data_IF_164449187323
#
_entry.id   IF_164449187323
#
_cell.length_a   1.000
_cell.length_b   1.000
_cell.length_c   1.000
_cell.angle_alpha   90.00
_cell.angle_beta   90.00
_cell.angle_gamma   90.00
#
_symmetry.space_group_name_H-M   'P 1'
#
loop_
_entity.id
_entity.type
_entity.pdbx_description
1 polymer ?
#
# COMPACT_ATOMS: atom_id res chain seq x y z
N UNK A 1 -29.35 -15.26 10.06
CA UNK A 1 -29.02 -13.31 9.98
C UNK A 1 -30.30 -12.91 9.98
N UNK A 2 -31.43 -13.05 10.64
CA UNK A 2 -32.56 -11.82 11.19
C UNK A 2 -31.75 -11.80 12.54
N UNK A 3 -31.47 -12.68 13.33
CA UNK A 3 -31.02 -12.33 14.90
C UNK A 3 -29.93 -11.53 14.44
N UNK A 4 -28.55 -12.16 14.09
CA UNK A 4 -27.64 -11.57 13.91
C UNK A 4 -27.52 -10.09 13.55
N UNK A 5 -28.68 -9.37 12.37
CA UNK A 5 -28.93 -8.24 12.14
C UNK A 5 -29.13 -7.25 13.14
N UNK A 6 -30.29 -8.18 14.11
CA UNK A 6 -30.08 -7.28 15.55
C UNK A 6 -29.85 -7.08 16.42
N UNK A 7 -28.84 -8.05 16.72
CA UNK A 7 -27.87 -8.02 17.34
C UNK A 7 -26.56 -6.60 17.22
N UNK A 8 -26.43 -6.71 15.49
CA UNK A 8 -25.41 -5.72 15.59
C UNK A 8 -26.33 -4.13 15.71
N UNK A 9 -27.54 -4.26 15.78
CA UNK A 9 -27.95 -2.75 15.66
C UNK A 9 -27.70 -2.50 16.81
N UNK A 10 -28.46 -3.66 18.33
CA UNK A 10 -27.97 -3.40 19.57
C UNK A 10 -26.56 -2.90 19.77
N UNK A 11 -25.48 -3.30 19.21
CA UNK A 11 -24.27 -3.38 19.67
C UNK A 11 -23.70 -2.04 18.90
N UNK A 12 -24.25 -1.31 18.25
CA UNK A 12 -23.73 0.16 17.84
C UNK A 12 -24.74 1.04 18.65
N UNK A 13 -25.03 1.04 19.23
CA UNK A 13 -26.22 1.82 20.69
C UNK A 13 -25.40 1.72 21.87
N UNK A 14 -24.85 0.23 21.90
CA UNK A 14 -24.10 0.36 23.27
C UNK A 14 -22.66 -0.54 23.36
N UNK A 15 -21.62 0.37 23.85
CA UNK A 15 -20.00 -0.17 23.42
C UNK A 15 -19.57 -0.97 24.37
N UNK A 16 -20.68 -1.47 25.63
CA UNK A 16 -20.43 -2.45 26.59
C UNK A 16 -20.35 -3.34 26.21
N UNK A 17 -21.60 -4.15 24.86
CA UNK A 17 -22.10 -4.96 24.64
C UNK A 17 -21.23 -5.46 23.67
N UNK A 18 -20.00 -4.91 23.49
CA UNK A 18 -19.35 -5.09 21.93
C UNK A 18 -18.05 -6.36 22.45
N UNK A 19 -18.60 -6.95 24.15
CA UNK A 19 -17.77 -7.56 24.23
C UNK A 19 -18.57 -9.15 24.14
N UNK A 20 -19.80 -9.28 24.06
CA UNK A 20 -20.56 -10.73 24.07
C UNK A 20 -19.76 -11.06 22.95
N UNK A 21 -19.48 -10.63 21.41
CA UNK A 21 -19.06 -11.35 20.14
C UNK A 21 -17.78 -12.24 20.67
N UNK A 22 -17.19 -11.57 21.36
CA UNK A 22 -15.69 -12.07 22.09
C UNK A 22 -15.95 -13.29 23.10
N UNK A 23 -16.93 -13.24 24.01
CA UNK A 23 -17.45 -14.14 24.82
C UNK A 23 -17.75 -15.43 24.04
N UNK A 24 -18.86 -15.22 22.93
CA UNK A 24 -19.24 -16.37 22.28
C UNK A 24 -18.36 -16.94 21.61
N UNK A 25 -17.05 -16.59 21.24
CA UNK A 25 -15.75 -16.59 20.62
C UNK A 25 -14.54 -17.25 21.31
N UNK A 26 -14.70 -17.23 22.29
CA UNK A 26 -14.03 -17.50 23.72
C UNK A 26 -14.24 -18.93 24.03
N UNK A 27 -15.44 -19.23 24.14
CA UNK A 27 -16.27 -20.56 24.43
C UNK A 27 -16.23 -21.80 23.28
N UNK A 28 -15.81 -23.11 23.80
CA UNK A 28 -15.72 -23.92 22.85
C UNK A 28 -17.02 -24.32 21.98
N UNK A 29 -17.92 -24.69 23.03
CA UNK A 29 -19.19 -24.98 22.52
C UNK A 29 -19.94 -24.09 21.67
N UNK A 30 -19.47 -22.67 21.87
CA UNK A 30 -20.90 -21.76 21.06
C UNK A 30 -20.04 -21.49 19.64
N UNK A 31 -18.50 -20.96 19.60
CA UNK A 31 -18.03 -20.60 18.94
C UNK A 31 -17.71 -20.83 17.38
N UNK A 32 -17.45 -22.23 17.05
CA UNK A 32 -18.05 -22.56 15.57
C UNK A 32 -19.80 -22.18 15.11
N UNK A 33 -20.70 -22.16 15.55
CA UNK A 33 -21.99 -21.43 15.71
C UNK A 33 -21.63 -20.30 15.10
N UNK A 34 -21.49 -19.72 16.09
CA UNK A 34 -20.95 -17.91 15.69
C UNK A 34 -20.71 -17.64 14.76
N UNK A 35 -19.00 -18.27 14.71
CA UNK A 35 -18.49 -17.88 13.23
C UNK A 35 -19.23 -18.17 12.10
N UNK A 36 -19.97 -19.55 11.91
CA UNK A 36 -20.22 -20.06 10.79
C UNK A 36 -21.49 -18.53 10.28
N UNK A 37 -22.73 -18.61 11.61
CA UNK A 37 -23.84 -17.17 11.39
C UNK A 37 -23.03 -16.39 11.26
N UNK A 38 -21.85 -15.82 11.90
CA UNK A 38 -21.61 -14.42 11.67
C UNK A 38 -20.53 -14.20 10.17
N UNK A 39 -19.96 -15.01 9.61
CA UNK A 39 -19.76 -15.43 8.17
C UNK A 39 -20.50 -14.95 7.17
N UNK A 40 -21.82 -15.86 7.62
CA UNK A 40 -22.72 -16.26 6.18
C UNK A 40 -23.43 -14.57 6.44
N UNK A 41 -24.02 -14.02 7.59
CA UNK A 41 -24.85 -12.61 7.67
C UNK A 41 -23.20 -12.11 6.62
N UNK A 42 -22.12 -12.27 6.86
CA UNK A 42 -20.66 -10.83 6.67
C UNK A 42 -20.59 -11.03 5.09
N UNK A 43 -20.96 -12.65 4.30
CA UNK A 43 -20.53 -12.51 2.76
C UNK A 43 -22.01 -12.00 2.50
N UNK A 44 -23.07 -12.09 2.98
CA UNK A 44 -24.51 -11.85 2.44
C UNK A 44 -24.49 -10.30 1.91
N UNK A 45 -24.35 -9.64 3.20
CA UNK A 45 -24.25 -7.77 3.22
C UNK A 45 -22.84 -7.30 2.86
N UNK A 46 -21.91 -7.87 2.46
CA UNK A 46 -20.84 -7.77 1.91
C UNK A 46 -20.55 -6.08 1.53
N UNK A 47 -21.43 -5.94 0.69
CA UNK A 47 -21.39 -4.60 -0.26
C UNK A 47 -22.36 -3.68 0.66
N UNK A 48 -22.55 -3.62 1.86
CA UNK A 48 -23.16 -2.36 2.92
C UNK A 48 -22.07 -2.06 3.78
N UNK A 49 -20.81 -2.36 4.15
CA UNK A 49 -19.40 -2.60 4.90
C UNK A 49 -19.18 -1.23 4.32
N UNK A 50 -19.74 -0.25 2.88
CA UNK A 50 -19.43 1.05 3.05
C UNK A 50 -20.14 1.89 3.66
N UNK A 51 -20.86 1.69 4.58
CA UNK A 51 -21.49 2.63 5.45
C UNK A 51 -20.72 2.80 7.04
N UNK A 52 -21.51 3.70 7.63
CA UNK A 52 -21.13 3.89 9.36
C UNK A 52 -20.66 2.98 9.90
N UNK A 53 -20.92 1.86 9.55
CA UNK A 53 -21.14 0.32 10.47
C UNK A 53 -19.86 -0.24 10.26
N UNK A 54 -19.31 0.39 9.06
CA UNK A 54 -17.70 -0.19 8.72
C UNK A 54 -16.94 -0.62 9.43
N UNK A 55 -16.72 0.01 10.44
CA UNK A 55 -15.49 -0.22 11.98
C UNK A 55 -16.09 -0.81 12.46
N UNK A 56 -17.73 -1.60 13.55
CA UNK A 56 -18.34 -2.58 13.85
C UNK A 56 -17.52 -4.13 13.27
N UNK A 57 -18.45 -3.59 12.02
CA UNK A 57 -17.78 -4.76 11.03
C UNK A 57 -16.68 -5.40 11.12
N UNK A 58 -15.70 -4.42 10.71
CA UNK A 58 -14.33 -4.79 10.74
C UNK A 58 -13.51 -5.14 12.12
N UNK A 59 -13.93 -4.89 13.16
CA UNK A 59 -13.71 -5.87 14.72
C UNK A 59 -14.23 -6.94 14.66
N UNK A 60 -15.39 -7.26 14.30
CA UNK A 60 -16.33 -8.71 14.29
C UNK A 60 -15.29 -9.50 13.33
N UNK A 61 -14.91 -9.16 12.14
CA UNK A 61 -14.26 -9.70 11.38
C UNK A 61 -13.01 -10.17 12.33
N UNK A 62 -12.31 -9.37 12.37
CA UNK A 62 -11.01 -9.42 13.35
C UNK A 62 -11.07 -10.44 14.53
N UNK A 63 -12.20 -10.87 15.12
CA UNK A 63 -12.63 -11.38 16.53
C UNK A 63 -12.83 -12.53 16.11
N UNK A 64 -13.38 -13.05 14.98
CA UNK A 64 -13.11 -14.14 14.32
C UNK A 64 -12.07 -14.97 13.52
N UNK A 65 -11.48 -14.15 12.94
CA UNK A 65 -9.98 -14.49 12.62
C UNK A 65 -9.06 -15.08 13.62
N UNK A 66 -9.61 -13.89 14.77
CA UNK A 66 -8.69 -14.47 16.17
C UNK A 66 -8.61 -15.65 16.21
N UNK A 67 -10.30 -16.31 16.35
CA UNK A 67 -11.00 -17.23 16.75
C UNK A 67 -9.86 -18.71 16.56
N UNK A 68 -9.68 -18.57 15.18
CA UNK A 68 -8.78 -19.37 14.35
C UNK A 68 -8.02 -20.22 14.75
N UNK A 69 -7.15 -19.31 15.53
CA UNK A 69 -5.86 -19.43 15.97
C UNK A 69 -6.19 -20.96 17.66
N UNK A 70 -7.61 -19.96 18.16
CA UNK A 70 -7.39 -21.25 18.99
C UNK A 70 -8.83 -22.79 19.11
N UNK A 71 -9.13 -22.35 18.14
CA UNK A 71 -10.47 -23.34 17.53
C UNK A 71 -10.21 -23.74 16.20
N UNK A 72 -9.51 -24.91 16.03
CA UNK A 72 -9.43 -25.28 15.07
C UNK A 72 -10.47 -25.47 13.72
N UNK A 73 -12.05 -25.69 14.24
CA UNK A 73 -12.84 -25.83 14.03
C UNK A 73 -13.41 -24.48 13.15
N UNK A 74 -13.25 -23.18 13.66
CA UNK A 74 -13.43 -21.78 12.88
C UNK A 74 -12.38 -21.84 11.56
N UNK A 75 -11.23 -22.56 11.60
CA UNK A 75 -10.22 -22.21 10.50
C UNK A 75 -11.08 -22.81 9.45
N UNK A 76 -11.85 -24.11 9.47
CA UNK A 76 -12.55 -25.19 8.20
C UNK A 76 -13.91 -24.67 7.62
N UNK A 77 -14.01 -23.36 8.33
CA UNK A 77 -15.19 -22.48 8.23
C UNK A 77 -14.40 -21.79 7.34
N UNK A 78 -13.96 -21.16 7.93
CA UNK A 78 -13.33 -19.27 7.17
C UNK A 78 -12.42 -19.99 6.06
N UNK A 79 -12.03 -21.10 6.04
CA UNK A 79 -11.25 -21.75 4.61
C UNK A 79 -12.12 -22.15 3.52
N UNK A 80 -13.50 -22.22 3.97
CA UNK A 80 -14.71 -22.31 2.33
C UNK A 80 -15.10 -21.08 2.07
N UNK A 81 -14.74 -19.56 2.77
CA UNK A 81 -14.93 -18.51 2.61
C UNK A 81 -14.11 -17.74 2.41
N UNK A 82 -12.73 -18.12 1.96
CA UNK A 82 -11.64 -17.15 1.81
C UNK A 82 -11.43 -17.00 0.43
N UNK A 83 -11.95 -17.93 -0.27
CA UNK A 83 -11.98 -17.36 -2.28
C UNK A 83 -13.09 -16.08 -2.32
N UNK A 84 -14.12 -16.75 -1.86
CA UNK A 84 -14.98 -15.42 -2.08
C UNK A 84 -14.60 -14.08 -1.52
N UNK A 85 -14.12 -13.99 -0.28
CA UNK A 85 -13.85 -12.56 0.89
C UNK A 85 -13.09 -12.11 -0.29
N UNK A 86 -11.50 -13.03 -0.64
CA UNK A 86 -10.65 -12.33 -1.81
C UNK A 86 -11.13 -12.09 -3.31
N UNK A 87 -12.00 -12.69 -3.59
CA UNK A 87 -12.13 -11.65 -5.05
C UNK A 87 -13.51 -10.86 -5.73
N UNK A 88 -14.08 -11.23 -4.20
CA UNK A 88 -15.51 -9.84 -3.73
C UNK A 88 -14.68 -8.55 -3.09
N UNK A 89 -13.30 -8.64 -2.67
CA UNK A 89 -12.79 -7.62 -1.71
C UNK A 89 -11.93 -6.67 -2.89
N UNK A 90 -11.35 -7.66 -4.04
CA UNK A 90 -10.67 -7.41 -5.46
C UNK A 90 -11.10 -6.64 -6.02
N UNK A 91 -12.76 -6.93 -6.74
CA UNK A 91 -14.16 -6.47 -7.37
C UNK A 91 -14.68 -5.09 -6.92
N UNK A 92 -14.75 -5.27 -5.47
CA UNK A 92 -15.46 -3.88 -4.93
C UNK A 92 -14.02 -2.46 -4.35
N UNK A 93 -12.58 -2.74 -4.23
CA UNK A 93 -11.80 -2.36 -4.56
C UNK A 93 -11.88 -1.45 -5.73
N UNK A 94 -12.01 -1.88 -6.97
CA UNK A 94 -11.81 -1.07 -8.31
C UNK A 94 -13.36 -0.77 -8.32
N UNK A 95 -14.50 -0.83 -7.99
CA UNK A 95 -16.01 -0.12 -8.25
C UNK A 95 -15.99 0.87 -7.38
N UNK A 96 -15.89 0.66 -5.86
CA UNK A 96 -16.27 1.03 -5.25
C UNK A 96 -15.50 2.70 -4.32
N UNK A 97 -16.58 3.60 -4.18
CA UNK A 97 -16.10 4.89 -3.29
C UNK A 97 -15.71 4.53 -2.14
N UNK A 98 -15.53 3.57 -1.75
CA UNK A 98 -14.65 3.62 -0.19
C UNK A 98 -13.54 2.24 -0.50
N UNK A 99 -12.52 2.27 -1.17
CA UNK A 99 -12.09 0.99 -1.42
C UNK A 99 -11.26 0.69 -0.25
N UNK A 100 -10.48 1.51 0.13
CA UNK A 100 -10.30 1.11 1.68
C UNK A 100 -10.25 0.35 3.10
N UNK A 101 -11.80 0.19 3.18
CA UNK A 101 -12.36 -0.75 3.67
C UNK A 101 -12.08 -1.93 3.27
N UNK A 102 -12.41 -2.42 2.54
CA UNK A 102 -11.59 -4.05 1.63
C UNK A 102 -10.62 -4.05 1.29
N UNK A 103 -9.90 -3.24 1.17
CA UNK A 103 -8.12 -3.20 1.82
C UNK A 103 -7.95 -3.80 3.03
N UNK A 104 -8.29 -3.54 3.92
CA UNK A 104 -8.33 -3.08 5.41
C UNK A 104 -8.63 -4.85 5.86
N UNK A 105 -9.90 -5.71 5.26
CA UNK A 105 -10.45 -6.74 5.03
C UNK A 105 -9.16 -7.37 4.47
N UNK A 106 -8.94 -7.33 3.35
CA UNK A 106 -7.65 -7.97 2.84
C UNK A 106 -6.38 -8.55 3.86
N UNK A 107 -5.89 -7.15 4.60
CA UNK A 107 -5.19 -7.02 4.82
C UNK A 107 -5.16 -8.13 6.40
N UNK A 108 -5.98 -7.99 7.18
CA UNK A 108 -6.48 -8.72 8.36
C UNK A 108 -6.76 -9.84 7.73
N UNK A 109 -6.95 -10.66 6.60
CA UNK A 109 -7.19 -11.94 6.43
C UNK A 109 -5.68 -12.51 5.85
N UNK A 110 -5.01 -11.68 5.24
CA UNK A 110 -3.45 -12.20 4.88
C UNK A 110 -2.83 -12.64 5.64
N UNK A 111 -2.59 -11.59 7.16
CA UNK A 111 -1.97 -12.02 7.99
C UNK A 111 -2.22 -12.98 9.42
N UNK A 112 -4.36 -13.05 8.81
CA UNK A 112 -4.33 -14.39 9.68
C UNK A 112 -3.67 -15.92 9.46
N UNK A 113 -3.55 -15.55 7.68
CA UNK A 113 -3.20 -17.20 7.07
C UNK A 113 -1.68 -16.92 7.59
N UNK A 114 -0.94 -15.96 7.34
CA UNK A 114 0.63 -15.71 7.84
C UNK A 114 0.52 -16.39 8.63
N UNK A 115 0.18 -16.85 9.95
CA UNK A 115 0.33 -17.45 10.80
C UNK A 115 0.44 -19.14 11.08
N UNK A 116 1.73 -19.39 10.87
CA UNK A 116 2.19 -21.03 10.84
C UNK A 116 1.57 -21.84 11.28
N UNK A 117 0.41 -21.71 11.56
CA UNK A 117 -0.99 -22.91 12.46
C UNK A 117 -1.93 -23.01 11.00
N UNK A 118 -2.11 -22.17 10.17
CA UNK A 118 -3.20 -21.77 9.29
C UNK A 118 -2.56 -22.94 7.67
N UNK A 119 -2.57 -23.77 7.69
CA UNK A 119 -1.62 -24.29 6.70
C UNK A 119 -3.30 -24.64 5.60
N UNK A 120 -4.62 -25.19 5.63
CA UNK A 120 -5.69 -25.43 5.44
C UNK A 120 -6.20 -23.94 4.85
N UNK A 121 -5.64 -22.53 5.36
CA UNK A 121 -6.29 -21.25 4.58
C UNK A 121 -5.08 -20.71 4.05
N UNK A 122 -3.90 -21.36 3.75
CA UNK A 122 -3.05 -20.91 2.63
C UNK A 122 -2.77 -22.19 1.61
N UNK A 123 -3.37 -23.03 1.66
CA UNK A 123 -3.72 -23.75 0.50
C UNK A 123 -4.80 -23.38 -0.64
N UNK A 124 -5.64 -22.57 0.01
CA UNK A 124 -6.44 -21.57 -0.68
C UNK A 124 -6.37 -20.41 -1.12
N UNK A 125 -5.69 -20.15 -0.33
CA UNK A 125 -5.00 -18.79 -0.84
C UNK A 125 -4.35 -18.63 -1.92
N UNK A 126 -3.63 -20.04 -1.84
CA UNK A 126 -2.27 -19.51 -3.12
C UNK A 126 -2.80 -19.93 -4.46
N UNK A 127 -3.77 -20.30 -4.81
CA UNK A 127 -4.05 -20.13 -6.75
C UNK A 127 -4.41 -18.72 -6.66
N UNK A 128 -4.70 -17.67 -5.44
CA UNK A 128 -5.49 -16.42 -5.90
C UNK A 128 -4.43 -15.30 -6.03
N UNK A 129 -3.13 -15.82 -5.23
CA UNK A 129 -1.34 -14.99 -5.32
C UNK A 129 -1.53 -14.05 -6.17
N UNK A 130 -0.98 -14.57 -7.91
CA UNK A 130 -1.19 -13.99 -8.48
C UNK A 130 -2.24 -13.40 -9.03
N UNK A 131 -3.72 -13.46 -8.39
CA UNK A 131 -4.26 -12.47 -9.26
C UNK A 131 -4.53 -10.96 -8.77
N UNK A 132 -4.24 -11.50 -6.87
CA UNK A 132 -3.86 -10.28 -6.34
C UNK A 132 -3.06 -9.42 -6.65
N UNK A 133 -2.04 -10.11 -6.72
CA UNK A 133 -0.68 -9.19 -7.44
C UNK A 133 -0.93 -8.43 -8.52
N UNK A 134 -1.53 -9.02 -9.26
CA UNK A 134 -1.89 -8.27 -10.81
C UNK A 134 -3.07 -7.54 -10.21
N UNK A 135 -3.85 -7.60 -9.76
CA UNK A 135 -4.95 -6.82 -9.07
C UNK A 135 -4.36 -5.12 -8.71
N UNK A 136 -3.39 -5.33 -7.71
CA UNK A 136 -2.92 -4.11 -6.92
C UNK A 136 -2.14 -3.49 -8.28
N UNK A 137 -1.23 -4.30 -8.41
CA UNK A 137 -1.25 -3.60 -9.80
C UNK A 137 -1.26 -2.55 -10.21
N UNK A 138 -2.45 -3.21 -11.17
CA UNK A 138 -3.62 -2.32 -11.83
C UNK A 138 -3.89 -1.01 -11.32
N UNK A 139 -4.43 -1.18 -10.54
CA UNK A 139 -4.95 -0.43 -9.17
C UNK A 139 -4.07 0.97 -8.94
N UNK A 140 -2.51 0.84 -8.84
CA UNK A 140 -1.26 1.58 -8.81
C UNK A 140 -1.48 2.32 -10.09
N UNK A 141 -1.60 2.40 -11.33
CA UNK A 141 -1.54 2.99 -12.06
C UNK A 141 -2.78 4.01 -12.28
N UNK A 142 -3.70 4.34 -11.66
CA UNK A 142 -4.66 5.14 -11.53
C UNK A 142 -4.16 5.81 -10.27
N UNK A 143 -3.58 5.57 -9.37
CA UNK A 143 -3.41 6.62 -8.29
C UNK A 143 -2.26 7.53 -7.78
N UNK A 144 -2.31 8.69 -7.91
CA UNK A 144 -1.31 9.36 -6.96
C UNK A 144 -0.94 8.82 -5.94
N UNK A 145 0.10 9.35 -5.38
CA UNK A 145 0.38 9.10 -3.83
C UNK A 145 -0.16 9.22 -3.01
N UNK A 146 -0.88 7.99 -2.32
CA UNK A 146 -1.45 8.80 -1.21
C UNK A 146 -1.75 7.09 -0.32
N UNK A 147 -2.64 7.49 0.59
CA UNK A 147 -2.75 6.42 1.93
C UNK A 147 -3.34 5.14 1.32
N UNK A 148 -4.73 4.88 0.22
CA UNK A 148 -4.74 3.52 -0.91
C UNK A 148 -3.66 2.69 -0.91
N UNK A 149 -2.42 3.74 -1.93
CA UNK A 149 -1.26 3.25 -2.27
C UNK A 149 -0.45 1.97 -1.38
N UNK A 150 -0.41 3.03 0.05
CA UNK A 150 0.59 2.61 0.63
C UNK A 150 0.25 1.54 1.64
N UNK A 151 -1.13 1.53 1.66
CA UNK A 151 -2.22 -0.10 2.13
C UNK A 151 -1.79 -0.87 1.17
N UNK A 152 -2.01 -0.77 0.00
CA UNK A 152 -1.46 -2.25 -1.27
C UNK A 152 -0.30 -2.25 -1.15
N UNK A 153 0.74 -1.86 -0.86
CA UNK A 153 2.06 -1.87 -0.84
C UNK A 153 2.44 -2.65 0.35
N UNK A 154 1.83 -1.69 1.73
CA UNK A 154 2.07 -3.22 2.79
C UNK A 154 1.67 -4.33 3.06
N UNK A 155 0.21 -4.64 1.79
CA UNK A 155 -0.44 -6.08 1.78
C UNK A 155 0.44 -6.66 0.81
N UNK A 156 1.16 -6.03 -0.23
CA UNK A 156 2.17 -6.80 -1.53
C UNK A 156 3.21 -7.32 -0.41
N UNK A 157 3.99 -6.45 0.14
CA UNK A 157 5.05 -6.98 1.06
C UNK A 157 4.68 -8.11 2.27
N UNK A 158 3.67 -8.31 2.63
CA UNK A 158 2.87 -8.82 3.88
C UNK A 158 2.54 -10.13 3.39
N UNK A 159 2.44 -10.39 2.23
CA UNK A 159 1.29 -11.81 1.61
C UNK A 159 1.73 -12.68 2.20
N UNK A 160 1.72 -13.86 3.03
CA UNK A 160 1.46 -14.93 3.59
C UNK A 160 2.22 -15.87 2.45
N UNK A 161 3.15 -15.94 1.79
CA UNK A 161 3.49 -16.98 1.10
C UNK A 161 4.64 -17.16 1.28
N UNK A 162 4.73 -18.83 1.38
CA UNK A 162 6.54 -19.33 1.43
C UNK A 162 7.41 -18.78 -0.08
N UNK A 163 8.38 -18.37 0.18
CA UNK A 163 9.52 -17.51 -0.79
C UNK A 163 9.60 -18.56 -2.02
N UNK A 164 9.33 -19.81 -2.16
CA UNK A 164 9.71 -20.46 -3.30
C UNK A 164 8.15 -20.54 -4.44
N UNK A 165 7.53 -20.10 -3.55
CA UNK A 165 5.40 -19.87 -4.78
C UNK A 165 5.75 -18.42 -4.82
N UNK A 166 6.74 -17.75 -4.18
CA UNK A 166 6.66 -16.10 -4.56
C UNK A 166 7.34 -16.09 -5.65
N UNK A 167 8.36 -16.76 -5.78
CA UNK A 167 9.76 -16.62 -6.61
C UNK A 167 9.10 -16.30 -8.39
N UNK A 168 7.79 -17.13 -8.95
CA UNK A 168 7.36 -16.67 -10.05
C UNK A 168 7.09 -15.58 -10.11
N UNK A 169 6.66 -14.55 -9.21
CA UNK A 169 5.71 -13.76 -8.73
C UNK A 169 6.34 -12.23 -8.18
N UNK A 170 8.10 -12.38 -8.39
CA UNK A 170 8.80 -11.46 -7.67
C UNK A 170 8.87 -9.86 -9.08
N UNK A 171 8.61 -10.45 -10.28
CA UNK A 171 8.46 -9.30 -11.04
C UNK A 171 7.36 -8.28 -10.40
N UNK A 172 6.39 -9.05 -10.06
CA UNK A 172 4.62 -8.06 -9.69
C UNK A 172 5.12 -7.44 -8.11
N UNK A 173 6.10 -8.26 -7.25
CA UNK A 173 6.34 -7.59 -5.71
C UNK A 173 7.79 -6.48 -6.42
N UNK A 174 8.74 -6.40 -7.11
CA UNK A 174 9.73 -5.70 -7.59
C UNK A 174 9.60 -4.16 -7.18
N UNK A 175 8.18 -4.12 -7.88
CA UNK A 175 7.67 -2.58 -7.90
C UNK A 175 6.97 -1.99 -6.49
N UNK A 176 6.03 -2.50 -5.92
CA UNK A 176 6.30 -2.19 -4.86
C UNK A 176 7.19 -2.50 -3.29
N UNK A 177 8.18 -2.93 -3.45
CA UNK A 177 9.52 -2.98 -2.94
C UNK A 177 10.18 -2.09 -3.29
N UNK A 178 10.31 -1.28 -4.44
CA UNK A 178 11.35 0.08 -4.62
C UNK A 178 10.29 1.05 -4.17
N UNK A 179 9.22 1.27 -4.59
CA UNK A 179 8.54 2.50 -3.78
C UNK A 179 7.90 2.24 -2.26
N UNK A 180 8.50 0.91 -1.89
CA UNK A 180 8.28 0.96 -0.25
C UNK A 180 9.96 2.07 0.38
N UNK A 181 10.88 1.91 -0.32
CA UNK A 181 12.24 1.84 0.06
C UNK A 181 12.30 3.83 -0.26
N UNK A 182 12.10 3.98 -1.72
CA UNK A 182 11.34 4.97 -1.57
C UNK A 182 10.88 6.26 -0.46
N UNK A 183 9.51 5.26 0.42
CA UNK A 183 8.74 6.33 1.06
C UNK A 183 9.30 6.25 2.45
N UNK A 184 9.26 7.89 3.41
CA UNK A 184 9.78 8.10 4.47
C UNK A 184 8.85 7.17 5.42
N UNK A 185 8.19 6.37 5.88
CA UNK A 185 6.83 5.82 6.66
C UNK A 185 7.87 4.57 7.46
N UNK A 186 6.91 3.68 8.05
CA UNK A 186 7.04 2.35 8.46
C UNK A 186 7.23 1.09 7.60
N UNK A 187 7.05 1.48 5.81
CA UNK A 187 7.42 0.75 4.79
C UNK A 187 8.56 0.77 4.74
N UNK A 188 9.25 1.79 4.49
CA UNK A 188 10.73 1.72 4.31
C UNK A 188 11.61 0.11 4.88
N UNK A 189 10.91 0.58 6.27
CA UNK A 189 11.67 -0.75 7.14
C UNK A 189 11.25 -2.06 6.75
N UNK A 190 9.98 -2.56 6.12
CA UNK A 190 9.38 -3.45 5.88
C UNK A 190 10.28 -3.84 4.30
N UNK A 191 10.13 -2.82 3.32
CA UNK A 191 10.89 -2.79 2.17
C UNK A 191 12.39 -3.66 2.21
N UNK A 192 13.07 -2.39 3.11
CA UNK A 192 14.12 -3.29 3.24
C UNK A 192 15.01 -4.65 4.06
N UNK A 193 13.67 -5.26 4.73
CA UNK A 193 13.77 -6.50 5.22
C UNK A 193 13.22 -7.42 3.90
N UNK A 194 12.41 -7.11 3.37
CA UNK A 194 11.73 -7.59 2.59
C UNK A 194 13.17 -8.24 1.21
N UNK A 195 13.67 -6.97 0.79
CA UNK A 195 14.98 -6.76 0.23
C UNK A 195 15.67 -7.53 0.54
N UNK A 196 16.42 -7.93 1.76
CA UNK A 196 17.22 -8.64 2.63
C UNK A 196 16.78 -10.30 2.29
N UNK A 197 16.18 -10.57 2.82
CA UNK A 197 15.30 -11.79 2.44
C UNK A 197 15.40 -11.91 0.92
N UNK A 198 14.91 -11.05 0.36
CA UNK A 198 15.26 -11.81 -1.23
C UNK A 198 16.61 -12.08 -1.72
N UNK A 199 17.55 -11.15 -1.56
CA UNK A 199 18.54 -11.13 -1.33
C UNK A 199 19.60 -12.69 -1.16
N UNK A 200 18.97 -12.93 0.57
CA UNK A 200 19.56 -13.78 1.00
C UNK A 200 19.45 -15.96 0.60
N UNK A 201 18.11 -15.36 0.21
CA UNK A 201 17.16 -16.76 0.14
C UNK A 201 17.06 -16.97 -1.60
N UNK A 202 17.20 -16.09 -2.44
CA UNK A 202 16.92 -16.34 -3.95
C UNK A 202 18.70 -16.91 -4.22
N UNK A 203 18.83 -18.26 -5.17
CA UNK A 203 20.06 -17.91 -5.78
C UNK A 203 20.60 -17.17 -6.51
N UNK A 204 21.45 -16.84 -6.45
CA UNK A 204 22.29 -15.68 -7.45
C UNK A 204 21.89 -15.58 -9.24
N UNK A 205 21.51 -16.95 -9.40
CA UNK A 205 21.38 -17.12 -11.02
C UNK A 205 20.15 -16.27 -11.15
N UNK A 206 19.22 -16.33 -10.26
CA UNK A 206 17.63 -16.34 -10.44
C UNK A 206 16.75 -14.73 -10.24
N UNK A 207 17.65 -14.48 -8.87
CA UNK A 207 17.63 -12.53 -8.86
C UNK A 207 18.50 -11.83 -9.71
N UNK A 208 20.00 -12.11 -10.39
CA UNK A 208 20.18 -11.75 -11.20
C UNK A 208 19.48 -11.14 -12.58
N UNK A 209 19.09 -12.53 -13.16
CA UNK A 209 18.06 -11.84 -14.71
C UNK A 209 16.76 -10.99 -13.99
N UNK A 210 16.27 -10.87 -12.94
CA UNK A 210 14.79 -10.28 -12.79
C UNK A 210 14.66 -9.07 -11.99
N UNK A 211 16.29 -9.23 -10.98
CA UNK A 211 16.59 -7.59 -10.46
C UNK A 211 17.54 -6.94 -11.50
N UNK A 212 18.20 -7.43 -12.11
CA UNK A 212 19.10 -6.22 -13.47
C UNK A 212 17.98 -5.40 -14.02
N UNK A 213 16.85 -5.46 -14.12
CA UNK A 213 15.97 -3.97 -15.03
C UNK A 213 16.06 -3.38 -13.77
N UNK A 214 15.98 -3.55 -12.81
CA UNK A 214 15.21 -2.58 -11.62
C UNK A 214 16.62 -2.57 -10.70
N UNK A 215 17.50 -3.48 -10.64
CA UNK A 215 18.61 -2.73 -10.07
C UNK A 215 19.26 -1.58 -9.58
N UNK A 216 19.32 -0.72 -10.99
CA UNK A 216 19.43 0.51 -11.13
C UNK A 216 18.75 1.54 -10.16
N UNK A 217 17.52 0.93 -10.41
CA UNK A 217 16.42 2.08 -9.55
C UNK A 217 16.22 1.62 -7.83
N UNK A 218 16.94 0.30 -7.84
CA UNK A 218 16.76 0.20 -6.39
C UNK A 218 18.18 0.74 -5.49
N UNK A 219 19.06 0.92 -6.42
CA UNK A 219 21.20 0.84 -5.71
C UNK A 219 20.61 2.46 -6.31
N UNK A 220 20.24 3.16 -6.72
CA UNK A 220 20.17 5.02 -6.98
C UNK A 220 18.91 5.05 -5.49
N UNK A 221 18.00 4.55 -5.32
CA UNK A 221 17.18 4.99 -4.15
C UNK A 221 18.12 4.65 -3.19
N UNK A 222 18.27 3.84 -2.77
CA UNK A 222 19.30 3.29 -1.68
C UNK A 222 20.94 4.50 -1.19
N UNK A 223 21.11 4.95 -2.48
CA UNK A 223 22.32 5.70 -2.28
C UNK A 223 21.84 6.96 -2.10
N UNK A 224 20.53 7.21 -2.38
CA UNK A 224 20.05 8.83 -2.24
C UNK A 224 19.48 8.90 -0.83
N UNK A 225 19.51 7.36 -0.27
CA UNK A 225 18.74 7.22 1.16
C UNK A 225 19.56 7.66 2.33
N UNK A 226 20.91 6.73 2.02
CA UNK A 226 22.08 6.72 2.57
C UNK A 226 22.96 8.28 3.33
N UNK A 227 22.48 9.31 2.08
CA UNK A 227 22.40 10.75 2.38
C UNK A 227 21.81 11.32 3.26
N UNK A 228 20.81 11.18 3.34
CA UNK A 228 19.03 11.30 3.79
C UNK A 228 19.24 11.26 5.20
N UNK A 229 19.16 9.92 5.50
CA UNK A 229 18.71 9.50 6.98
C UNK A 229 19.77 8.22 7.60
N UNK A 230 20.07 8.90 8.68
CA UNK A 230 21.11 8.02 9.69
C UNK A 230 20.18 6.76 9.82
N UNK A 231 19.40 6.97 10.67
CA UNK A 231 18.82 5.50 11.18
C UNK A 231 18.83 4.38 9.92
N UNK A 232 18.40 4.65 8.54
CA UNK A 232 18.32 4.03 7.71
C UNK A 232 20.13 3.74 6.84
N UNK A 233 20.82 4.09 7.29
CA UNK A 233 21.94 4.00 6.63
C UNK A 233 22.68 2.67 6.49
N UNK A 234 22.67 2.53 7.78
CA UNK A 234 23.33 1.09 8.02
C UNK A 234 22.85 0.19 7.55
N UNK A 235 21.51 -0.24 7.15
CA UNK A 235 20.71 -0.92 6.47
C UNK A 235 21.03 -0.81 4.72
N UNK A 236 20.74 0.38 4.52
CA UNK A 236 21.01 0.89 3.12
C UNK A 236 22.68 0.24 2.49
N UNK A 237 23.20 0.50 2.67
CA UNK A 237 25.01 0.51 2.95
C UNK A 237 24.89 -1.05 2.91
N UNK A 238 24.50 -1.84 4.09
CA UNK A 238 24.24 -3.49 4.29
C UNK A 238 24.06 -3.71 2.79
N UNK A 239 22.87 -3.81 2.20
CA UNK A 239 22.08 -4.05 0.80
C UNK A 239 23.00 -3.55 -0.15
N UNK A 240 23.31 -2.39 0.02
CA UNK A 240 24.37 -2.42 -1.20
C UNK A 240 25.39 -3.11 -1.20
N UNK A 241 26.29 -3.37 -0.27
CA UNK A 241 27.17 -4.02 -0.23
C UNK A 241 26.77 -5.76 -1.00
N UNK A 242 25.47 -6.28 -0.17
CA UNK A 242 25.52 -7.55 -0.84
C UNK A 242 24.68 -7.88 -2.43
N UNK A 243 24.45 -6.56 -2.83
CA UNK A 243 23.99 -6.30 -4.41
C UNK A 243 25.09 -6.11 -5.50
N UNK A 244 26.74 -5.37 -4.66
CA UNK A 244 27.76 -5.47 -5.68
C UNK A 244 28.58 -6.58 -5.46
N UNK A 245 28.45 -7.38 -4.65
CA UNK A 245 29.01 -8.55 -3.87
C UNK A 245 28.81 -10.11 -5.42
N UNK A 246 26.97 -9.36 -5.43
CA UNK A 246 26.57 -10.78 -6.03
C UNK A 246 26.63 -10.97 -7.40
N UNK A 247 27.35 -9.70 -8.23
CA UNK A 247 27.46 -9.99 -9.36
C UNK A 247 28.38 -10.47 -10.27
N UNK A 248 27.84 -11.32 -11.09
CA UNK A 248 28.97 -12.35 -12.28
C UNK A 248 28.82 -10.93 -13.22
N UNK A 249 28.12 -10.07 -13.64
CA UNK A 249 28.25 -9.45 -14.53
C UNK A 249 28.57 -7.68 -14.20
N UNK A 250 29.58 -7.09 -15.21
CA UNK A 250 29.89 -5.47 -14.82
C UNK A 250 28.79 -4.65 -14.88
N UNK A 251 28.73 -3.54 -13.84
CA UNK A 251 27.76 -3.39 -13.79
C UNK A 251 27.97 -1.76 -14.66
N UNK A 252 26.63 -1.65 -16.02
CA UNK A 252 26.73 -0.70 -16.48
C UNK A 252 25.62 0.16 -16.20
N UNK A 253 26.15 1.31 -15.54
CA UNK A 253 25.28 2.15 -15.26
C UNK A 253 24.34 3.39 -16.70
N UNK A 254 23.47 2.61 -16.76
CA UNK A 254 22.67 3.06 -17.82
C UNK A 254 21.68 4.69 -16.82
N UNK A 255 22.61 5.45 -16.82
CA UNK A 255 22.30 7.06 -16.32
C UNK A 255 20.66 7.36 -17.19
N UNK A 256 19.51 6.89 -16.67
CA UNK A 256 18.77 7.66 -17.70
C UNK A 256 18.95 9.43 -17.84
N UNK A 257 19.13 9.57 -18.78
CA UNK A 257 19.71 11.05 -19.52
C UNK A 257 18.10 11.50 -19.41
N UNK A 258 18.21 12.24 -18.42
CA UNK A 258 16.35 13.60 -19.10
C UNK A 258 17.23 14.49 -19.90
N UNK A 259 16.33 14.21 -21.12
CA UNK A 259 16.38 14.92 -22.62
C UNK A 259 16.17 16.48 -22.11
N UNK A 260 16.80 17.42 -21.59
CA UNK A 260 16.86 18.52 -21.79
C UNK A 260 16.51 19.47 -23.08
N UNK A 261 15.19 19.83 -23.22
CA UNK A 261 15.29 20.65 -24.88
C UNK A 261 15.89 21.95 -24.25
N UNK A 262 17.00 22.62 -24.07
CA UNK A 262 17.31 24.07 -24.01
C UNK A 262 16.78 24.55 -25.34
N UNK A 263 15.61 25.14 -25.14
CA UNK A 263 14.35 25.79 -25.97
C UNK A 263 14.03 26.67 -24.99
N UNK A 264 14.40 27.88 -25.05
CA UNK A 264 13.36 29.01 -23.84
C UNK A 264 11.99 28.90 -23.95
N UNK A 265 10.87 28.50 -24.00
CA UNK A 265 9.88 28.10 -23.91
C UNK A 265 8.91 30.04 -24.37
N UNK A 266 9.49 30.63 -23.50
CA UNK A 266 9.42 32.04 -23.71
C UNK A 266 10.11 32.96 -23.47
N UNK A 267 10.19 33.95 -24.10
CA UNK A 267 10.63 35.37 -23.32
C UNK A 267 10.16 36.68 -23.33
N UNK A 268 10.50 36.91 -22.14
CA UNK A 268 9.57 38.39 -21.60
C UNK A 268 10.14 39.48 -22.11
N UNK A 269 10.06 40.74 -22.96
CA UNK A 269 10.51 41.45 -22.98
C UNK A 269 10.41 42.15 -21.84
N UNK A 270 11.37 42.79 -21.16
CA UNK A 270 11.33 44.15 -20.16
C UNK A 270 11.99 45.16 -20.66
N UNK A 271 10.76 45.84 -21.13
CA UNK A 271 11.31 47.78 -21.56
C UNK A 271 11.61 48.28 -19.86
N UNK A 272 13.04 48.59 -20.15
CA UNK A 272 13.20 49.40 -19.78
C UNK A 272 14.16 50.76 -19.98
N UNK A 273 13.72 51.83 -19.42
CA UNK A 273 14.43 52.79 -20.11
C UNK A 273 14.31 53.26 -21.43
N UNK A 274 13.38 52.43 -22.17
CA UNK A 274 13.48 52.79 -23.48
C UNK A 274 14.26 51.47 -24.22
N UNK A 275 14.96 50.88 -23.81
CA UNK A 275 16.02 49.62 -24.66
C UNK A 275 14.47 47.91 -24.15
N UNK A 276 14.38 47.69 -24.78
CA UNK A 276 13.26 46.24 -24.83
C UNK A 276 14.75 45.25 -25.00
N UNK A 277 15.05 44.46 -23.85
CA UNK A 277 15.57 43.44 -23.73
C UNK A 277 14.44 42.11 -23.55
N UNK A 278 14.62 40.91 -24.26
CA UNK A 278 14.45 40.06 -24.61
C UNK A 278 14.78 38.73 -23.12
N UNK A 279 14.07 38.51 -22.07
CA UNK A 279 14.34 37.77 -21.46
C UNK A 279 14.13 36.41 -21.11
N UNK A 280 14.84 35.04 -21.67
CA UNK A 280 14.12 34.15 -21.54
C UNK A 280 13.91 33.50 -19.97
N UNK A 281 12.52 33.11 -20.24
CA UNK A 281 12.27 32.15 -18.62
C UNK A 281 11.81 30.90 -18.66
N UNK A 282 12.46 30.16 -17.82
CA UNK A 282 12.19 28.51 -17.89
C UNK A 282 10.66 28.61 -17.07
N UNK A 283 10.03 28.35 -18.31
CA UNK A 283 8.44 28.29 -17.80
C UNK A 283 8.16 26.95 -17.83
N UNK A 284 9.07 25.93 -17.83
CA UNK A 284 8.40 24.68 -17.82
C UNK A 284 8.68 24.27 -16.45
N UNK A 285 10.17 25.11 -15.63
CA UNK A 285 10.37 24.51 -14.28
C UNK A 285 9.32 24.78 -13.14
N UNK A 286 9.11 26.49 -13.78
CA UNK A 286 8.22 27.16 -13.16
C UNK A 286 7.03 26.33 -12.48
N UNK A 287 6.44 26.01 -13.71
CA UNK A 287 5.04 25.28 -14.31
C UNK A 287 5.31 23.94 -13.57
N UNK A 288 6.50 23.20 -13.16
CA UNK A 288 6.50 21.97 -12.89
C UNK A 288 6.53 21.85 -11.46
N UNK A 289 7.17 23.37 -10.97
CA UNK A 289 7.44 23.42 -9.37
C UNK A 289 5.73 23.94 -8.77
N UNK A 290 4.88 24.81 -9.71
CA UNK A 290 3.97 25.34 -8.93
C UNK A 290 2.63 24.07 -9.53
N UNK A 291 2.91 23.25 -10.06
CA UNK A 291 1.87 21.51 -9.94
C UNK A 291 2.38 20.99 -9.28
N UNK A 292 3.58 20.89 -9.02
CA UNK A 292 4.28 20.02 -7.29
C UNK A 292 3.33 20.44 -6.43
N UNK A 293 3.64 21.67 -6.30
CA UNK A 293 3.11 22.80 -4.82
C UNK A 293 1.60 22.07 -5.00
N UNK A 294 0.91 22.49 -5.55
CA UNK A 294 -0.58 22.21 -6.01
C UNK A 294 -0.97 20.55 -5.45
N UNK A 295 -0.11 19.92 -5.77
CA UNK A 295 -0.53 18.70 -5.86
C UNK A 295 -0.21 18.40 -3.87
N UNK A 296 0.98 18.70 -3.66
CA UNK A 296 0.88 18.78 -2.04
C UNK A 296 -0.37 19.39 -1.47
N UNK A 297 -0.83 20.03 -1.61
CA UNK A 297 -2.26 21.16 -1.04
C UNK A 297 -3.47 19.86 -1.20
N UNK A 298 -3.63 19.19 -2.53
CA UNK A 298 -4.66 18.08 -2.83
C UNK A 298 -4.33 17.25 -1.54
N UNK A 299 -2.71 17.09 -0.98
CA UNK A 299 -2.65 15.44 -0.12
C UNK A 299 -3.14 16.08 1.08
N UNK A 300 -3.04 17.58 1.64
CA UNK A 300 -3.23 18.00 2.69
C UNK A 300 -5.02 18.33 3.36
N UNK A 301 -5.56 18.22 2.44
CA UNK A 301 -7.39 18.12 2.75
C UNK A 301 -7.75 17.39 3.31
N UNK A 302 -7.14 15.72 3.60
CA UNK A 302 -7.65 14.51 4.48
C UNK A 302 -7.10 14.81 5.78
N UNK A 303 -6.00 15.71 6.22
CA UNK A 303 -5.52 15.59 7.94
C UNK A 303 -6.18 16.80 8.55
N UNK A 304 -6.80 16.62 9.61
CA UNK A 304 -8.00 17.49 10.68
C UNK A 304 -6.87 17.63 11.58
N UNK A 305 -6.44 18.92 11.41
CA UNK A 305 -5.95 19.97 12.46
C UNK A 305 -6.62 21.06 11.47
N UNK A 306 -7.24 22.46 12.27
CA UNK A 306 -7.85 23.38 12.09
C UNK A 306 -6.45 24.75 12.13
N UNK A 307 -5.60 24.65 13.11
CA UNK A 307 -4.97 25.53 12.98
C UNK A 307 -3.08 25.35 13.05
N UNK A 308 -3.07 25.05 11.89
CA UNK A 308 -1.38 24.90 11.50
C UNK A 308 -0.84 26.04 10.80
N UNK A 309 -0.23 26.62 11.26
CA UNK A 309 0.22 27.90 10.60
C UNK A 309 1.08 27.99 8.89
N UNK A 310 2.05 26.72 9.36
CA UNK A 310 2.50 26.10 7.73
C UNK A 310 1.60 25.64 6.74
N UNK A 311 -0.04 25.47 6.79
CA UNK A 311 -0.81 25.30 6.35
C UNK A 311 -1.74 26.19 5.78
N UNK A 312 -1.80 27.33 6.38
CA UNK A 312 -2.23 28.80 5.96
C UNK A 312 -1.03 29.53 4.68
N UNK A 313 0.39 28.99 4.94
CA UNK A 313 0.97 29.30 4.35
C UNK A 313 1.06 28.50 2.79
N UNK A 314 1.25 27.49 2.87
CA UNK A 314 1.09 25.88 1.96
C UNK A 314 0.14 26.79 0.83
N UNK A 315 -1.32 26.65 1.47
CA UNK A 315 -2.48 27.46 0.80
C UNK A 315 -2.35 28.63 0.01
N UNK A 316 -2.07 29.92 0.79
CA UNK A 316 -1.70 30.73 -0.09
C UNK A 316 -0.54 30.70 -1.29
N UNK A 317 0.37 30.15 -0.97
CA UNK A 317 1.48 29.88 -2.40
C UNK A 317 0.54 28.92 -3.60
N UNK A 318 -0.42 28.14 -3.23
CA UNK A 318 -0.76 26.94 -3.58
C UNK A 318 -1.53 27.92 -4.54
N UNK A 319 -2.81 29.04 -4.24
CA UNK A 319 -3.30 30.10 -5.05
C UNK A 319 -2.83 30.89 -5.88
N UNK A 320 -1.23 31.35 -5.24
CA UNK A 320 -0.10 31.79 -6.47
C UNK A 320 0.08 31.61 -7.41
N UNK A 321 0.33 29.82 -6.76
CA UNK A 321 1.06 29.02 -8.13
C UNK A 321 -0.41 29.13 -9.18
N UNK A 322 -1.55 28.76 -8.70
CA UNK A 322 -2.79 28.47 -9.44
C UNK A 322 -2.95 29.70 -10.68
N UNK A 323 -2.60 31.27 -9.77
CA UNK A 323 -2.25 32.13 -10.78
C UNK A 323 -1.32 32.09 -12.03
N UNK A 324 -0.49 31.67 -11.54
CA UNK A 324 0.78 31.27 -12.46
C UNK A 324 0.86 30.56 -13.13
N UNK A 325 -0.24 29.62 -13.49
CA UNK A 325 -0.77 28.29 -14.37
C UNK A 325 -1.84 29.01 -15.45
N UNK A 326 -2.73 29.79 -14.86
CA UNK A 326 -4.26 30.83 -15.27
C UNK A 326 -3.90 31.42 -16.14
N UNK A 327 -2.37 32.28 -16.34
CA UNK A 327 -1.75 33.18 -17.33
C UNK A 327 -1.70 32.49 -19.32
#
# INVERSE_FOLDING_TARGET
SREMKHLIDKLEDSSCLQNIPNNFLANQNTSSIFCYVYLKFFIDNFLEFNGERSTLHFRFFKMVLGSTVVFHENEVIIKSWVSFIINHSLKQMLNAGQSLNYLFILRALFRSIGNSTMDSMYQEFLPHLKNILTAFNRYRTSLNYGVILEVIIEISLSLPARLSNLVPHIPLILYPLVTSLLTSTALNSQGHRTLELCLDSIHSLFVNNVVDDIRNDILATLCRRTSQNAEFNNYSLKLIGKMSGAALKPYQFYQKLQFYKNVPSCSVNLNHNGSSIPLPIPIYDILDSCVKLLREVTGISTSSTPNDPAKEVLIKYSLDAWEVIKV
#
